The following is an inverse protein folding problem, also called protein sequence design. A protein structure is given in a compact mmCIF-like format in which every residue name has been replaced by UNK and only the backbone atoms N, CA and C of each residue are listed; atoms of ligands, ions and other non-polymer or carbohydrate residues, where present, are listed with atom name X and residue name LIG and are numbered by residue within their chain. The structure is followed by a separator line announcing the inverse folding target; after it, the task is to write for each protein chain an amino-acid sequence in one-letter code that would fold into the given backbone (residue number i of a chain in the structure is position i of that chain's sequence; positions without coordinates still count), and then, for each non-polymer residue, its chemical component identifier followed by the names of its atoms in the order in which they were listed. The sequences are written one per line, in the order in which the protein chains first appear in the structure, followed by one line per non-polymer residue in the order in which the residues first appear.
data_IF_706546463692
#
_entry.id   IF_706546463692
#
_cell.length_a   1.000
_cell.length_b   1.000
_cell.length_c   1.000
_cell.angle_alpha   90.00
_cell.angle_beta   90.00
_cell.angle_gamma   90.00
#
_symmetry.space_group_name_H-M   'P 1'
#
loop_
_entity.id
_entity.type
_entity.pdbx_description
1 polymer ?
#
# COMPACT_ATOMS: atom_id res chain seq x y z
N UNK A 1 33.13 -42.02 29.19
CA UNK A 1 32.95 -41.85 30.71
C UNK A 1 31.76 -41.74 30.74
N UNK A 2 31.30 -42.88 31.86
CA UNK A 2 30.81 -42.98 32.86
C UNK A 2 28.91 -42.80 33.07
N UNK A 3 28.06 -43.40 33.09
CA UNK A 3 27.81 -44.31 34.14
C UNK A 3 26.81 -43.41 35.28
N UNK A 4 25.63 -43.52 35.91
CA UNK A 4 24.93 -44.52 36.49
C UNK A 4 23.50 -43.80 36.63
N UNK A 5 21.73 -44.88 36.48
CA UNK A 5 21.53 -46.37 37.04
C UNK A 5 21.46 -46.00 38.53
N UNK A 6 20.22 -46.05 38.78
CA UNK A 6 19.16 -47.09 39.64
C UNK A 6 17.95 -46.56 39.93
N UNK A 7 17.01 -46.94 40.02
CA UNK A 7 16.20 -48.46 39.89
C UNK A 7 16.00 -48.46 41.36
N UNK A 8 14.89 -49.50 41.81
CA UNK A 8 13.99 -50.44 42.82
C UNK A 8 12.91 -49.70 43.15
N UNK A 9 11.66 -50.21 43.16
CA UNK A 9 10.99 -51.52 43.44
C UNK A 9 10.51 -51.40 44.60
N UNK A 10 8.85 -52.27 44.22
CA UNK A 10 8.14 -53.13 44.62
C UNK A 10 7.17 -53.16 46.72
N UNK A 11 6.29 -53.09 46.40
CA UNK A 11 4.82 -54.35 47.13
C UNK A 11 3.87 -54.45 47.55
N UNK A 12 3.14 -54.45 46.97
CA UNK A 12 2.31 -56.06 47.06
C UNK A 12 1.67 -55.71 49.00
N UNK A 13 0.54 -55.45 48.81
CA UNK A 13 -0.33 -56.62 49.50
C UNK A 13 -1.82 -56.16 49.49
N UNK A 14 -2.72 -57.09 48.60
CA UNK A 14 -3.91 -57.64 49.41
C UNK A 14 -4.24 -58.57 50.21
N UNK A 15 -5.57 -58.87 50.70
CA UNK A 15 -6.78 -59.20 50.39
C UNK A 15 -7.86 -58.59 51.27
N UNK A 16 -9.01 -58.31 51.60
CA UNK A 16 -10.22 -59.19 52.38
C UNK A 16 -11.30 -58.81 51.62
N UNK A 17 -12.37 -59.56 51.11
CA UNK A 17 -13.60 -60.02 50.89
C UNK A 17 -14.36 -59.64 51.80
N UNK A 18 -15.41 -58.94 51.56
CA UNK A 18 -17.08 -59.08 51.76
C UNK A 18 -18.08 -58.80 51.33
N UNK A 19 -19.25 -59.49 50.54
CA UNK A 19 -20.19 -59.05 49.76
C UNK A 19 -21.34 -60.29 51.20
N UNK A 20 -22.54 -59.86 51.46
CA UNK A 20 -23.69 -58.96 50.16
C UNK A 20 -24.37 -57.99 50.79
N UNK A 21 -25.28 -57.41 50.16
CA UNK A 21 -27.48 -57.73 50.46
C UNK A 21 -27.66 -56.59 49.05
N UNK A 22 -27.88 -57.54 48.38
CA UNK A 22 -29.44 -57.23 47.30
C UNK A 22 -30.14 -56.17 48.14
N UNK A 23 -30.37 -54.82 47.33
CA UNK A 23 -31.62 -54.11 47.16
C UNK A 23 -31.50 -53.68 45.55
N UNK A 24 -32.87 -53.99 45.14
CA UNK A 24 -33.30 -53.80 43.69
C UNK A 24 -33.72 -52.33 43.84
N UNK A 25 -33.10 -51.46 43.06
CA UNK A 25 -33.42 -50.14 42.71
C UNK A 25 -34.56 -50.38 41.29
N UNK A 26 -35.53 -50.03 40.88
CA UNK A 26 -35.75 -50.07 39.61
C UNK A 26 -35.06 -48.26 39.60
N UNK A 27 -34.44 -48.34 38.73
CA UNK A 27 -33.95 -46.76 38.11
C UNK A 27 -34.83 -46.21 36.39
N UNK A 28 -35.73 -45.25 36.81
CA UNK A 28 -36.69 -44.79 35.62
C UNK A 28 -35.79 -44.04 35.05
N UNK A 29 -35.18 -44.54 33.78
CA UNK A 29 -34.19 -43.54 33.14
C UNK A 29 -35.33 -42.92 32.44
N UNK A 30 -35.66 -41.17 32.88
CA UNK A 30 -36.10 -40.47 32.09
C UNK A 30 -35.59 -39.91 31.08
N UNK A 31 -35.51 -40.09 30.23
CA UNK A 31 -34.69 -39.86 28.68
C UNK A 31 -35.07 -38.10 28.80
N UNK A 32 -34.36 -37.48 28.88
CA UNK A 32 -34.34 -36.15 29.08
C UNK A 32 -33.97 -36.23 27.56
N UNK A 33 -35.17 -36.15 26.37
CA UNK A 33 -35.04 -35.39 25.29
C UNK A 33 -34.34 -33.60 25.01
N UNK A 34 -33.00 -33.79 25.00
CA UNK A 34 -32.51 -32.27 24.83
C UNK A 34 -32.97 -31.68 23.25
N UNK A 35 -33.90 -30.67 23.93
CA UNK A 35 -34.67 -29.86 22.85
C UNK A 35 -33.58 -29.36 22.30
N UNK A 36 -32.96 -29.45 21.38
CA UNK A 36 -32.14 -28.30 20.79
C UNK A 36 -32.37 -27.18 20.55
N UNK A 37 -32.92 -26.26 21.22
CA UNK A 37 -33.06 -25.23 20.67
C UNK A 37 -32.03 -24.39 19.77
N UNK A 38 -32.67 -24.22 18.30
CA UNK A 38 -32.49 -23.75 17.33
C UNK A 38 -31.41 -22.42 17.50
N UNK A 39 -30.51 -22.78 17.14
CA UNK A 39 -29.46 -21.27 17.67
C UNK A 39 -30.07 -20.43 17.07
N UNK A 40 -30.05 -19.64 17.78
CA UNK A 40 -30.55 -17.92 16.87
C UNK A 40 -29.73 -17.55 15.46
N UNK A 41 -30.59 -17.85 14.88
CA UNK A 41 -30.01 -17.10 13.39
C UNK A 41 -28.75 -16.30 13.50
N UNK A 42 -27.79 -16.49 12.97
CA UNK A 42 -26.70 -15.89 12.96
C UNK A 42 -26.90 -14.81 12.00
N UNK A 43 -26.64 -13.74 13.03
CA UNK A 43 -27.38 -11.82 11.90
C UNK A 43 -26.37 -12.01 10.43
N UNK A 44 -26.57 -11.68 9.39
CA UNK A 44 -25.83 -11.70 8.39
C UNK A 44 -24.64 -10.51 8.67
N UNK A 45 -24.78 -9.80 9.86
CA UNK A 45 -23.90 -9.25 9.81
C UNK A 45 -22.69 -9.61 10.69
N UNK A 46 -22.79 -10.84 11.68
CA UNK A 46 -22.26 -11.85 12.24
C UNK A 46 -20.89 -12.48 11.15
N UNK A 47 -21.09 -13.05 9.54
CA UNK A 47 -20.54 -13.24 8.89
C UNK A 47 -19.67 -12.53 8.11
N UNK A 48 -19.45 -10.76 8.68
CA UNK A 48 -18.77 -9.70 8.75
C UNK A 48 -18.24 -9.20 9.23
N UNK A 49 -18.54 -9.34 10.59
CA UNK A 49 -18.23 -8.73 12.15
C UNK A 49 -17.50 -9.90 13.09
N UNK A 50 -16.58 -9.64 13.70
CA UNK A 50 -16.66 -10.22 14.98
C UNK A 50 -15.42 -9.38 15.78
N UNK A 51 -15.88 -9.38 17.05
CA UNK A 51 -15.31 -8.28 17.86
C UNK A 51 -14.22 -8.68 18.42
N UNK A 52 -13.99 -10.15 18.52
CA UNK A 52 -12.87 -11.15 19.39
C UNK A 52 -11.98 -11.53 18.12
N UNK A 53 -12.17 -11.85 17.18
CA UNK A 53 -11.01 -12.70 15.95
C UNK A 53 -10.80 -12.25 14.77
N UNK A 54 -11.97 -10.76 14.32
CA UNK A 54 -11.81 -10.02 13.44
C UNK A 54 -10.61 -8.80 13.22
N UNK A 55 -10.17 -8.36 12.05
CA UNK A 55 -9.16 -7.42 11.90
C UNK A 55 -9.85 -6.33 12.10
N UNK A 56 -8.68 -5.46 12.96
CA UNK A 56 -8.74 -4.28 13.34
C UNK A 56 -8.49 -3.39 12.46
N UNK A 57 -8.52 -2.40 12.03
CA UNK A 57 -8.38 -1.17 10.91
C UNK A 57 -6.56 -1.14 10.93
N UNK A 58 -6.19 -0.79 11.80
CA UNK A 58 -4.75 -0.85 12.28
C UNK A 58 -3.99 -2.10 11.85
N UNK A 59 -4.65 -3.59 12.40
CA UNK A 59 -3.85 -4.67 11.73
C UNK A 59 -4.42 -5.23 9.98
N UNK A 60 -5.47 -4.39 9.54
CA UNK A 60 -5.14 -4.83 8.04
C UNK A 60 -4.61 -3.60 7.35
N UNK A 61 -4.56 -2.11 7.95
CA UNK A 61 -3.13 -1.69 7.56
C UNK A 61 -1.95 -2.18 7.36
N UNK A 62 -1.78 -2.87 8.61
CA UNK A 62 -0.09 -3.54 8.75
C UNK A 62 0.27 -5.02 7.56
N UNK A 63 -1.27 -5.45 7.68
CA UNK A 63 -1.36 -6.73 6.97
C UNK A 63 -1.05 -6.12 4.92
N UNK A 64 -1.49 -4.94 4.88
CA UNK A 64 -1.55 -4.40 3.45
C UNK A 64 0.03 -3.87 3.29
N UNK A 65 0.54 -2.88 4.27
CA UNK A 65 1.89 -2.44 4.19
C UNK A 65 2.78 -3.66 4.08
N UNK A 66 2.41 -5.24 4.67
CA UNK A 66 3.58 -5.89 4.46
C UNK A 66 2.94 -6.91 2.85
N UNK A 67 2.04 -7.06 2.52
CA UNK A 67 1.52 -8.10 1.63
C UNK A 67 1.37 -6.92 0.02
N UNK A 68 0.70 -6.18 -0.13
CA UNK A 68 0.30 -5.60 -1.26
C UNK A 68 1.20 -5.16 -1.86
N UNK A 69 1.01 -6.12 -3.77
CA UNK A 69 2.17 -6.34 -4.25
C UNK A 69 2.45 -4.97 -5.09
N UNK A 70 1.43 -4.26 -5.00
CA UNK A 70 1.72 -2.68 -5.74
C UNK A 70 3.05 -2.08 -5.01
N UNK A 71 2.39 -2.19 -3.57
CA UNK A 71 4.06 -1.28 -2.87
C UNK A 71 4.72 -1.80 -2.46
N UNK A 72 4.83 -3.16 -3.07
CA UNK A 72 6.72 -4.33 -3.08
C UNK A 72 7.13 -3.86 -3.98
N UNK A 73 6.28 -3.88 -5.22
CA UNK A 73 6.68 -3.32 -6.79
C UNK A 73 7.49 -2.57 -6.35
N UNK A 74 7.20 -1.10 -5.51
CA UNK A 74 7.53 0.43 -5.51
C UNK A 74 8.43 0.31 -4.99
N UNK A 75 8.71 -0.21 -3.70
CA UNK A 75 9.75 -0.48 -2.74
C UNK A 75 10.84 -0.96 -3.39
N UNK A 76 10.88 -2.09 -4.71
CA UNK A 76 11.86 -2.63 -5.50
C UNK A 76 12.67 -1.01 -6.07
N UNK A 77 12.00 0.06 -6.40
CA UNK A 77 12.60 1.14 -7.19
C UNK A 77 13.66 1.63 -6.08
N UNK A 78 13.42 1.86 -4.74
CA UNK A 78 14.97 1.66 -4.04
C UNK A 78 15.60 0.96 -4.40
N UNK A 79 15.92 -0.57 -4.44
CA UNK A 79 16.89 -1.36 -4.86
C UNK A 79 17.24 -0.77 -6.27
N UNK A 80 16.33 -0.36 -7.37
CA UNK A 80 17.08 0.18 -8.39
C UNK A 80 17.89 1.35 -8.42
N UNK A 81 17.82 2.44 -7.53
CA UNK A 81 18.14 3.43 -7.27
C UNK A 81 19.87 3.24 -6.65
N UNK A 82 19.48 2.73 -5.76
CA UNK A 82 20.43 1.69 -5.13
C UNK A 82 21.87 1.12 -6.15
N UNK A 83 21.40 0.52 -7.06
CA UNK A 83 22.56 -0.26 -8.29
C UNK A 83 22.90 0.69 -9.10
N UNK A 84 22.06 2.42 -9.56
CA UNK A 84 22.59 3.07 -9.86
C UNK A 84 23.36 4.41 -9.51
N UNK A 85 23.26 4.22 -8.15
CA UNK A 85 23.95 5.10 -7.05
C UNK A 85 25.77 4.35 -7.49
N UNK A 86 25.39 2.72 -6.86
CA UNK A 86 26.83 2.18 -6.96
C UNK A 86 27.06 2.50 -8.30
N UNK A 87 26.58 2.15 -9.43
CA UNK A 87 26.65 2.07 -10.48
C UNK A 87 28.02 3.99 -10.75
N UNK A 88 27.03 4.65 -10.54
CA UNK A 88 27.46 6.23 -10.39
C UNK A 88 28.94 6.60 -9.10
N UNK A 89 29.02 5.47 -8.74
CA UNK A 89 30.71 5.45 -7.78
C UNK A 89 31.74 4.76 -8.41
N UNK A 90 31.72 3.97 -9.55
CA UNK A 90 32.32 3.10 -10.36
C UNK A 90 33.27 4.14 -11.02
N UNK A 91 34.65 4.30 -11.32
CA UNK A 91 35.31 5.20 -12.19
C UNK A 91 35.61 4.34 -13.92
N UNK A 92 35.46 4.89 -14.46
CA UNK A 92 35.94 4.62 -15.82
C UNK A 92 37.38 3.22 -15.73
N UNK A 93 36.26 2.27 -16.41
CA UNK A 93 37.69 0.97 -16.40
C UNK A 93 38.70 1.58 -17.60
N UNK A 94 39.96 0.80 -16.95
CA UNK A 94 41.55 1.32 -18.01
C UNK A 94 41.20 0.12 -19.22
N UNK A 95 41.19 0.91 -20.52
CA UNK A 95 41.52 -0.43 -21.49
C UNK A 95 42.83 -0.40 -21.96
N UNK A 96 43.03 -1.86 -21.92
CA UNK A 96 43.77 -2.54 -22.98
C UNK A 96 44.11 -3.21 -23.99
N UNK A 97 44.17 -3.01 -25.14
CA UNK A 97 44.45 -2.64 -26.55
C UNK A 97 45.99 -3.67 -27.13
N UNK A 98 45.45 -4.44 -27.88
CA UNK A 98 46.78 -5.61 -28.45
C UNK A 98 46.30 -5.27 -30.26
N UNK A 99 47.50 -4.59 -30.38
CA UNK A 99 47.54 -5.05 -32.08
C UNK A 99 48.59 -5.83 -32.29
N UNK A 100 48.33 -6.68 -33.36
CA UNK A 100 49.10 -7.11 -33.96
C UNK A 100 49.33 -6.58 -35.53
N UNK A 101 49.84 -6.24 -36.37
CA UNK A 101 50.07 -5.82 -37.70
C UNK A 101 50.63 -6.98 -38.90
N UNK A 102 50.81 -7.34 -39.66
CA UNK A 102 50.93 -8.13 -40.49
C UNK A 102 51.07 -8.00 -41.99
N UNK A 103 52.02 -7.57 -43.05
CA UNK A 103 52.14 -6.81 -43.84
C UNK A 103 52.55 -7.80 -44.71
N UNK A 104 52.77 -9.32 -43.93
CA UNK A 104 52.75 -10.51 -45.37
C UNK A 104 51.42 -10.62 -45.81
N UNK A 105 49.95 -10.72 -45.54
CA UNK A 105 48.90 -11.14 -45.65
C UNK A 105 48.55 -10.42 -47.12
N UNK A 106 49.27 -9.22 -46.99
CA UNK A 106 49.13 -8.41 -48.32
C UNK A 106 50.20 -8.25 -49.41
N UNK A 107 51.15 -9.24 -49.51
CA UNK A 107 52.17 -9.81 -50.16
C UNK A 107 53.63 -8.36 -49.44
N UNK A 108 53.64 -7.99 -48.67
CA UNK A 108 54.55 -6.84 -48.27
C UNK A 108 55.33 -7.99 -47.33
N UNK A 109 56.33 -8.47 -47.81
CA UNK A 109 57.01 -9.51 -46.91
C UNK A 109 58.18 -8.65 -45.82
N UNK A 110 57.91 -8.86 -44.97
CA UNK A 110 58.92 -8.53 -43.86
C UNK A 110 58.35 -7.17 -42.87
N UNK A 111 57.65 -6.43 -42.77
CA UNK A 111 56.83 -5.84 -42.03
C UNK A 111 55.77 -7.35 -40.74
N UNK A 112 55.91 -6.34 -39.60
CA UNK A 112 55.47 -6.96 -38.39
C UNK A 112 55.60 -6.05 -37.43
N UNK A 113 53.99 -5.69 -36.70
CA UNK A 113 54.16 -5.07 -35.57
C UNK A 113 53.42 -5.65 -34.52
N UNK A 114 53.90 -5.58 -33.58
CA UNK A 114 53.20 -6.11 -32.06
C UNK A 114 53.25 -4.91 -31.29
N UNK A 115 52.09 -4.53 -30.55
CA UNK A 115 51.87 -3.29 -30.04
C UNK A 115 50.74 -3.71 -28.64
N UNK A 116 51.19 -3.54 -27.60
CA UNK A 116 49.99 -3.71 -26.35
C UNK A 116 50.48 -2.10 -25.93
N UNK A 117 49.29 -2.02 -25.49
CA UNK A 117 48.77 -0.34 -25.14
C UNK A 117 47.60 -0.09 -23.87
N UNK A 118 48.03 -0.07 -22.61
CA UNK A 118 47.21 0.69 -21.77
C UNK A 118 46.86 1.85 -21.31
N UNK A 119 45.45 2.37 -21.37
CA UNK A 119 44.69 3.50 -21.06
C UNK A 119 44.09 3.69 -20.12
N UNK A 120 44.31 4.69 -19.23
CA UNK A 120 43.28 5.13 -18.37
C UNK A 120 42.64 6.63 -18.60
N UNK A 121 41.14 6.62 -18.49
CA UNK A 121 40.74 7.47 -18.44
C UNK A 121 40.88 8.79 -16.67
N UNK A 122 40.90 9.10 -16.59
CA UNK A 122 40.69 10.48 -15.58
C UNK A 122 39.73 11.00 -15.43
N UNK A 123 39.05 11.96 -15.63
CA UNK A 123 37.56 12.23 -14.94
C UNK A 123 38.21 13.40 -14.29
N UNK A 124 38.21 14.59 -14.43
CA UNK A 124 38.24 15.96 -14.35
C UNK A 124 37.05 16.65 -14.21
N UNK A 125 37.31 17.96 -13.25
CA UNK A 125 35.88 18.85 -13.32
C UNK A 125 35.39 18.70 -12.02
N UNK A 126 35.77 17.25 -11.30
CA UNK A 126 34.20 16.81 -10.49
C UNK A 126 33.39 16.02 -10.80
N UNK A 127 33.53 15.85 -11.84
CA UNK A 127 32.08 14.82 -12.73
C UNK A 127 31.91 13.95 -11.97
N UNK A 128 32.46 12.69 -11.04
CA UNK A 128 32.58 11.95 -10.65
C UNK A 128 31.38 12.29 -9.21
N UNK A 129 32.26 13.22 -8.55
CA UNK A 129 31.55 13.20 -7.01
C UNK A 129 30.65 14.24 -7.77
N UNK A 130 29.97 14.74 -8.29
CA UNK A 130 28.66 15.57 -8.94
C UNK A 130 27.40 14.31 -9.92
N UNK A 131 27.95 13.33 -10.40
CA UNK A 131 27.24 12.07 -10.61
C UNK A 131 26.69 11.15 -9.37
N UNK A 132 27.79 11.19 -8.33
CA UNK A 132 27.22 10.48 -7.37
C UNK A 132 26.33 11.37 -6.49
N UNK A 133 26.43 12.36 -6.05
CA UNK A 133 25.65 13.53 -5.86
C UNK A 133 24.19 13.31 -6.59
N UNK A 134 23.63 13.56 -7.73
CA UNK A 134 23.03 13.06 -8.31
C UNK A 134 22.17 11.59 -8.38
N UNK A 135 23.41 10.73 -8.21
CA UNK A 135 22.74 9.20 -7.27
C UNK A 135 22.26 9.22 -6.10
N UNK A 136 22.82 10.11 -5.49
CA UNK A 136 22.26 10.04 -3.50
C UNK A 136 21.08 10.71 -3.66
N UNK A 137 21.33 11.88 -4.30
CA UNK A 137 19.55 12.66 -4.32
C UNK A 137 18.68 11.88 -4.96
N UNK A 138 18.82 11.25 -6.40
CA UNK A 138 17.84 10.27 -6.78
C UNK A 138 17.08 8.64 -5.60
N UNK A 139 18.44 7.88 -4.90
CA UNK A 139 17.98 7.32 -3.97
C UNK A 139 16.72 8.02 -2.65
N UNK A 140 17.53 8.86 -2.90
CA UNK A 140 16.64 9.68 -1.21
C UNK A 140 15.15 9.97 -2.02
N UNK A 141 15.05 10.83 -3.12
CA UNK A 141 13.77 10.80 -3.96
C UNK A 141 13.11 9.99 -3.94
N UNK A 142 13.50 8.54 -4.25
CA UNK A 142 12.93 7.07 -4.07
C UNK A 142 11.96 6.64 -2.99
N UNK A 143 13.16 6.52 -1.97
CA UNK A 143 12.47 6.69 -0.59
C UNK A 143 11.44 7.66 -0.68
N UNK A 144 11.35 8.96 -0.74
CA UNK A 144 10.17 9.57 0.10
C UNK A 144 9.04 8.98 -1.04
N UNK A 145 9.09 8.70 -2.18
CA UNK A 145 8.45 8.21 -3.03
C UNK A 145 7.54 7.17 -2.59
N UNK A 146 8.29 6.10 -2.26
CA UNK A 146 7.78 5.13 -1.34
C UNK A 146 6.85 5.57 -0.14
N UNK A 147 7.66 6.14 0.46
CA UNK A 147 7.14 7.10 1.66
C UNK A 147 5.32 7.66 1.74
N UNK A 148 5.45 7.82 0.61
CA UNK A 148 3.88 8.58 -0.14
C UNK A 148 3.10 7.60 -0.73
N UNK A 149 3.33 7.18 -0.80
CA UNK A 149 2.15 5.29 -1.47
C UNK A 149 1.65 4.49 -0.33
N UNK A 150 3.09 4.80 0.75
CA UNK A 150 2.67 4.02 2.57
C UNK A 150 1.87 4.81 2.84
N UNK A 151 1.82 5.94 2.96
CA UNK A 151 0.72 7.40 3.29
C UNK A 151 -1.01 6.79 2.47
N UNK A 152 -0.70 6.85 1.23
CA UNK A 152 -1.67 6.76 0.11
C UNK A 152 -2.62 5.59 0.51
N UNK A 153 -1.43 4.17 0.34
CA UNK A 153 -2.23 2.82 1.24
C UNK A 153 -2.72 2.75 2.43
N UNK A 154 -2.62 3.17 3.14
CA UNK A 154 -2.97 3.48 4.59
C UNK A 154 -4.28 4.15 4.43
N UNK A 155 -4.04 5.26 4.18
CA UNK A 155 -5.69 6.32 3.72
C UNK A 155 -6.54 5.56 3.05
N UNK A 156 -6.31 4.50 1.98
CA UNK A 156 -6.82 4.19 1.33
C UNK A 156 -7.66 3.20 1.74
N UNK A 157 -7.24 2.02 2.37
CA UNK A 157 -7.37 0.87 3.55
C UNK A 157 -8.39 1.39 4.59
N UNK A 158 -7.98 2.45 5.46
CA UNK A 158 -9.06 2.83 6.20
C UNK A 158 -10.36 3.32 5.69
N UNK A 159 -10.13 4.13 4.70
CA UNK A 159 -11.55 4.55 4.05
C UNK A 159 -12.41 3.63 3.49
N UNK A 160 -11.88 2.28 2.72
CA UNK A 160 -12.87 1.31 2.83
C UNK A 160 -12.94 0.76 3.48
N UNK A 161 -12.13 0.26 4.84
CA UNK A 161 -12.66 -0.12 6.03
C UNK A 161 -14.03 0.91 6.38
N UNK A 162 -13.97 1.99 6.51
CA UNK A 162 -14.87 2.81 7.12
C UNK A 162 -16.27 2.81 6.55
N UNK A 163 -15.94 2.42 5.48
CA UNK A 163 -17.79 2.14 4.00
C UNK A 163 -18.08 0.75 4.32
N UNK A 164 -16.98 0.03 4.38
CA UNK A 164 -17.20 -1.64 4.91
C UNK A 164 -18.07 -1.61 5.86
N UNK A 165 -17.66 -0.82 7.20
CA UNK A 165 -18.45 -0.68 8.12
C UNK A 165 -19.71 -0.34 8.04
N UNK A 166 -20.00 0.76 7.49
CA UNK A 166 -21.28 1.56 6.96
C UNK A 166 -22.39 0.73 6.53
N UNK A 167 -21.85 -0.09 5.62
CA UNK A 167 -22.56 -1.04 4.52
C UNK A 167 -23.11 -2.04 5.31
N UNK A 168 -22.15 -2.86 6.49
CA UNK A 168 -22.85 -3.63 7.48
C UNK A 168 -23.30 -3.36 8.06
N UNK A 169 -23.21 -2.07 8.78
CA UNK A 169 -24.71 -1.40 9.91
C UNK A 169 -26.06 -1.30 9.16
N UNK A 170 -26.07 -0.64 7.74
CA UNK A 170 -27.26 -0.79 6.82
C UNK A 170 -27.55 -1.69 6.68
N UNK A 171 -27.00 -3.16 6.74
CA UNK A 171 -27.26 -4.42 6.20
C UNK A 171 -28.31 -5.22 7.95
N UNK A 172 -27.41 -4.19 8.86
CA UNK A 172 -28.11 -4.78 10.21
C UNK A 172 -29.61 -4.31 9.90
N UNK A 173 -29.58 -3.46 10.40
CA UNK A 173 -30.80 -2.33 9.91
C UNK A 173 -31.63 -3.10 9.33
N UNK A 174 -31.38 -3.47 7.82
CA UNK A 174 -32.23 -4.04 6.91
C UNK A 174 -33.00 -5.54 7.24
N UNK A 175 -31.65 -6.50 8.18
CA UNK A 175 -32.25 -7.53 8.65
C UNK A 175 -33.09 -7.34 9.90
N UNK A 176 -32.95 -6.37 10.28
CA UNK A 176 -34.05 -5.85 11.49
C UNK A 176 -35.52 -5.54 11.57
N UNK A 177 -35.52 -4.83 10.19
CA UNK A 177 -36.67 -4.37 9.75
C UNK A 177 -37.46 -5.41 8.84
N UNK A 178 -36.23 -6.19 8.47
CA UNK A 178 -36.92 -7.34 7.29
C UNK A 178 -37.21 -8.59 8.30
N UNK A 179 -36.84 -9.32 9.59
CA UNK A 179 -37.67 -9.92 10.65
C UNK A 179 -39.19 -9.30 11.30
N UNK A 180 -39.10 -7.64 11.14
CA UNK A 180 -40.17 -7.09 12.30
C UNK A 180 -41.22 -7.04 11.25
N UNK A 181 -41.24 -6.92 9.66
CA UNK A 181 -41.69 -6.73 8.41
C UNK A 181 -42.59 -8.45 8.45
N UNK A 182 -41.69 -9.31 8.46
CA UNK A 182 -42.53 -10.85 8.50
C UNK A 182 -43.44 -10.63 9.40
N UNK A 183 -43.14 -10.63 11.08
CA UNK A 183 -44.00 -11.03 12.25
C UNK A 183 -44.99 -10.41 12.04
N UNK A 184 -45.36 -8.60 11.69
CA UNK A 184 -45.92 -7.51 10.82
C UNK A 184 -46.98 -8.32 10.15
N UNK A 185 -46.42 -9.19 8.82
CA UNK A 185 -47.59 -9.93 8.05
C UNK A 185 -47.91 -11.10 8.68
N UNK A 186 -47.70 -12.06 9.43
CA UNK A 186 -48.15 -12.57 9.51
C UNK A 186 -49.45 -12.56 10.57
N UNK A 187 -49.40 -11.21 11.25
CA UNK A 187 -50.34 -10.82 12.23
C UNK A 187 -51.49 -10.09 11.19
N UNK A 188 -51.01 -9.83 10.65
CA UNK A 188 -52.20 -9.15 9.54
C UNK A 188 -52.69 -10.43 8.77
N UNK A 189 -52.11 -11.28 8.13
CA UNK A 189 -52.79 -12.15 8.02
C UNK A 189 -53.63 -13.04 8.77
N UNK A 190 -53.72 -13.27 9.78
CA UNK A 190 -54.32 -13.85 10.92
C UNK A 190 -55.16 -13.16 11.08
N UNK A 191 -55.28 -11.73 11.21
CA UNK A 191 -56.43 -10.84 11.49
C UNK A 191 -57.34 -10.46 10.90
N UNK A 192 -56.92 -10.80 8.91
CA UNK A 192 -57.83 -11.04 7.91
C UNK A 192 -58.39 -12.63 8.13
N UNK A 193 -58.13 -13.39 8.22
CA UNK A 193 -58.60 -14.58 8.32
C UNK A 193 -59.38 -15.26 9.03
N UNK A 194 -59.19 -14.15 10.60
CA UNK A 194 -60.68 -13.98 11.40
C UNK A 194 -61.54 -13.36 11.10
N UNK A 195 -61.63 -12.47 9.99
CA UNK A 195 -62.23 -11.58 9.42
C UNK A 195 -62.20 -10.18 10.39
N UNK A 196 -60.99 -9.63 11.07
CA UNK A 196 -60.86 -8.82 12.08
C UNK A 196 -59.94 -7.34 11.53
N UNK A 197 -59.67 -7.60 10.10
CA UNK A 197 -58.83 -6.84 9.28
C UNK A 197 -59.19 -7.09 7.72
N UNK A 198 -58.94 -5.64 7.34
CA UNK A 198 -59.37 -5.53 5.72
C UNK A 198 -57.93 -6.38 4.75
N UNK A 199 -58.12 -6.96 3.66
CA UNK A 199 -57.34 -7.81 2.93
C UNK A 199 -56.05 -6.64 2.57
N UNK A 200 -56.50 -5.35 2.47
CA UNK A 200 -55.85 -4.53 1.76
C UNK A 200 -54.38 -4.32 3.02
N UNK A 201 -54.60 -4.66 4.21
CA UNK A 201 -53.69 -4.75 5.20
C UNK A 201 -52.94 -5.92 5.09
N UNK A 202 -53.26 -6.87 4.58
CA UNK A 202 -52.23 -8.14 4.55
C UNK A 202 -51.10 -7.74 2.99
N UNK A 203 -51.97 -7.59 2.34
CA UNK A 203 -51.07 -6.99 0.86
C UNK A 203 -49.85 -5.80 0.94
N UNK A 204 -50.54 -4.62 1.93
CA UNK A 204 -49.26 -4.21 1.85
C UNK A 204 -48.52 -4.35 3.04
N UNK A 205 -48.39 -5.22 3.94
CA UNK A 205 -47.60 -5.75 4.92
C UNK A 205 -46.53 -6.65 3.60
N UNK A 206 -46.90 -7.41 3.10
CA UNK A 206 -46.67 -8.29 1.44
C UNK A 206 -45.56 -7.38 1.17
N UNK A 207 -45.98 -6.27 0.36
CA UNK A 207 -45.60 -5.62 -0.66
C UNK A 207 -44.20 -4.99 0.24
N UNK A 208 -44.13 -4.29 1.54
CA UNK A 208 -43.45 -3.97 2.36
C UNK A 208 -41.91 -5.05 2.57
N UNK A 209 -42.30 -6.29 3.29
CA UNK A 209 -41.69 -7.54 3.13
C UNK A 209 -41.00 -7.92 2.17
N UNK A 210 -41.39 -7.27 0.65
CA UNK A 210 -40.80 -7.76 -0.20
C UNK A 210 -39.93 -6.62 -0.52
N UNK A 211 -40.48 -5.10 -0.79
CA UNK A 211 -39.38 -4.09 -0.65
C UNK A 211 -38.16 -4.47 0.27
N UNK A 212 -38.19 -4.51 1.82
CA UNK A 212 -37.05 -4.59 2.52
C UNK A 212 -36.53 -6.24 2.50
N UNK A 213 -36.76 -6.83 2.10
CA UNK A 213 -35.67 -8.04 1.28
C UNK A 213 -34.76 -7.86 0.21
N UNK A 214 -36.20 -7.04 -1.15
CA UNK A 214 -34.86 -6.53 -1.75
C UNK A 214 -33.88 -5.43 -1.41
N UNK A 215 -33.92 -4.98 -0.62
CA UNK A 215 -32.89 -3.87 0.11
C UNK A 215 -32.02 -4.56 0.85
N UNK A 216 -32.14 -5.22 1.71
CA UNK A 216 -31.03 -6.25 2.29
C UNK A 216 -30.38 -7.21 1.32
N UNK A 217 -30.91 -7.49 0.16
CA UNK A 217 -30.17 -8.21 -0.84
C UNK A 217 -29.41 -6.66 -1.11
N UNK A 218 -29.47 -6.13 -1.84
CA UNK A 218 -28.47 -5.17 -2.63
C UNK A 218 -27.63 -4.46 -1.10
N UNK A 219 -27.99 -4.53 0.25
CA UNK A 219 -26.76 -3.86 1.13
C UNK A 219 -25.84 -5.06 1.14
N UNK A 220 -26.16 -6.47 1.28
CA UNK A 220 -25.61 -7.78 1.50
C UNK A 220 -24.78 -7.53 0.12
N UNK A 221 -25.11 -7.01 -1.07
CA UNK A 221 -24.31 -7.16 -2.39
C UNK A 221 -23.04 -5.79 -2.17
N UNK A 222 -23.77 -5.07 -1.63
CA UNK A 222 -22.57 -3.70 -1.24
C UNK A 222 -21.09 -4.21 -0.02
N UNK A 223 -21.71 -4.99 1.05
CA UNK A 223 -20.80 -5.54 1.78
C UNK A 223 -19.56 -6.51 1.06
N UNK A 224 -19.81 -7.56 0.33
CA UNK A 224 -18.96 -7.92 0.00
C UNK A 224 -18.48 -7.89 -1.60
N UNK A 225 -18.70 -6.79 -1.91
CA UNK A 225 -18.19 -5.89 -2.87
C UNK A 225 -16.97 -5.08 -1.93
N UNK A 226 -17.52 -4.56 -0.73
CA UNK A 226 -16.18 -3.58 0.02
C UNK A 226 -14.91 -4.63 0.85
N UNK A 227 -15.59 -5.70 0.75
CA UNK A 227 -15.35 -6.85 1.73
C UNK A 227 -13.89 -7.76 0.65
N UNK A 228 -14.36 -7.36 -0.65
CA UNK A 228 -13.30 -7.93 -1.81
C UNK A 228 -12.50 -6.76 -2.01
N UNK A 229 -12.71 -5.36 -2.02
CA UNK A 229 -11.62 -4.12 -1.89
C UNK A 229 -10.59 -4.09 -1.06
N UNK A 230 -10.93 -4.44 0.06
CA UNK A 230 -10.29 -4.58 1.62
C UNK A 230 -9.13 -5.97 1.05
N UNK A 231 -9.67 -6.76 0.68
CA UNK A 231 -8.72 -8.15 0.34
C UNK A 231 -7.57 -7.82 -0.49
N UNK A 232 -8.22 -6.86 -1.53
CA UNK A 232 -7.33 -6.61 -2.67
C UNK A 232 -6.39 -5.47 -2.27
N UNK A 233 -6.49 -4.82 -1.64
CA UNK A 233 -5.81 -3.63 -1.25
C UNK A 233 -4.64 -4.69 0.57
N UNK A 234 -5.37 -5.09 1.30
CA UNK A 234 -4.72 -6.09 2.04
C UNK A 234 -3.24 -7.22 1.04
N UNK A 235 -3.82 -7.15 -0.28
CA UNK A 235 -3.08 -8.44 -0.68
C UNK A 235 -3.59 -9.97 -0.29
N UNK A 236 -4.70 -9.83 0.47
CA UNK A 236 -5.37 -11.24 1.07
C UNK A 236 -5.91 -11.92 -0.62
N UNK A 237 -5.43 -13.46 -0.28
CA UNK A 237 -6.14 -14.04 -1.30
C UNK A 237 -7.64 -13.88 -1.51
N UNK A 238 -8.70 -14.44 -2.21
CA UNK A 238 -10.12 -14.35 -2.51
C UNK A 238 -10.72 -15.37 -1.50
N UNK A 239 -10.18 -16.39 -0.89
CA UNK A 239 -10.27 -17.87 -0.51
C UNK A 239 -10.15 -17.88 1.21
N UNK A 240 -9.28 -16.65 1.45
CA UNK A 240 -8.70 -16.24 2.86
C UNK A 240 -9.99 -15.27 3.28
N UNK A 241 -10.59 -15.89 4.32
CA UNK A 241 -11.61 -15.35 5.05
C UNK A 241 -11.22 -13.85 5.64
N UNK A 242 -12.17 -12.86 5.61
CA UNK A 242 -12.14 -12.02 6.26
C UNK A 242 -13.23 -11.20 6.62
N UNK A 243 -13.04 -11.21 8.46
CA UNK A 243 -13.94 -10.65 8.98
C UNK A 243 -13.25 -9.32 9.91
N UNK A 244 -14.29 -8.48 10.13
CA UNK A 244 -13.57 -6.55 10.31
C UNK A 244 -13.97 -6.83 11.98
N UNK A 245 -13.19 -6.03 12.48
CA UNK A 245 -13.37 -5.66 13.94
C UNK A 245 -13.17 -4.41 14.21
N UNK A 246 -14.09 -2.96 14.25
CA UNK A 246 -14.13 -2.24 14.51
C UNK A 246 -15.61 -1.60 14.96
N UNK A 247 -16.05 -0.04 15.26
CA UNK A 247 -17.21 0.46 15.11
C UNK A 247 -16.64 1.62 14.17
N UNK A 248 -17.68 2.47 13.47
CA UNK A 248 -17.54 3.75 12.91
C UNK A 248 -17.61 4.91 14.18
N UNK A 249 -18.23 4.67 15.22
CA UNK A 249 -18.21 5.91 16.09
C UNK A 249 -16.80 6.05 17.15
N UNK A 250 -16.19 6.73 16.25
CA UNK A 250 -14.71 7.47 16.60
C UNK A 250 -14.79 8.79 17.54
N UNK A 251 -14.21 8.47 18.57
CA UNK A 251 -13.95 9.90 19.71
C UNK A 251 -12.94 10.71 18.63
N UNK A 252 -13.77 11.91 19.10
CA UNK A 252 -13.52 13.53 18.09
C UNK A 252 -12.01 13.73 18.56
N UNK A 253 -11.55 14.06 17.49
CA UNK A 253 -10.13 14.27 17.44
C UNK A 253 -9.93 16.09 17.46
N UNK A 254 -9.41 16.54 18.50
CA UNK A 254 -9.17 18.31 18.83
C UNK A 254 -7.49 17.95 18.14
N UNK A 255 -8.15 18.62 16.86
CA UNK A 255 -6.77 19.66 15.98
C UNK A 255 -7.31 20.81 15.79
N UNK A 256 -6.32 21.76 15.56
CA UNK A 256 -5.96 23.36 15.13
C UNK A 256 -5.87 23.26 13.56
N UNK A 257 -6.70 24.06 12.82
CA UNK A 257 -6.22 24.52 11.41
C UNK A 257 -4.69 24.45 11.32
N UNK A 258 -4.17 25.64 12.40
CA UNK A 258 -2.29 25.68 12.36
C UNK A 258 -1.94 24.57 12.84
N UNK A 259 -2.33 23.72 13.70
CA UNK A 259 -1.52 22.48 14.06
C UNK A 259 -1.54 21.90 12.46
N UNK A 260 -2.60 21.51 12.19
CA UNK A 260 -2.63 20.20 10.73
C UNK A 260 -1.69 21.01 9.86
N UNK A 261 -2.08 22.19 9.46
CA UNK A 261 -1.26 23.18 8.33
C UNK A 261 0.48 22.70 8.82
N UNK A 262 0.67 22.90 9.57
CA UNK A 262 2.59 22.91 10.19
C UNK A 262 2.91 21.43 10.48
N UNK A 263 2.00 20.05 10.80
CA UNK A 263 2.04 18.81 10.22
C UNK A 263 2.41 18.40 8.46
N UNK A 264 1.55 19.03 8.24
CA UNK A 264 1.23 18.90 6.62
C UNK A 264 2.69 19.12 5.81
N UNK A 265 3.13 20.80 6.23
CA UNK A 265 4.28 21.35 5.63
C UNK A 265 5.48 20.76 6.35
N UNK A 266 5.62 19.99 7.56
CA UNK A 266 6.63 19.33 7.95
C UNK A 266 6.44 17.75 7.75
N UNK A 267 5.71 17.37 7.58
CA UNK A 267 6.07 15.19 7.57
C UNK A 267 5.37 14.98 6.48
N UNK A 268 4.94 15.85 5.01
CA UNK A 268 4.38 14.94 3.97
C UNK A 268 5.13 14.64 3.23
N UNK A 269 5.47 13.13 2.85
CA UNK A 269 6.10 12.57 1.57
C UNK A 269 6.67 13.03 0.54
N UNK A 270 5.33 13.60 -0.03
CA UNK A 270 5.22 14.23 -1.47
C UNK A 270 5.87 15.64 -1.45
N UNK A 271 5.29 16.78 -0.29
CA UNK A 271 6.24 17.76 -0.65
C UNK A 271 7.19 18.00 -0.69
N UNK A 272 7.71 16.60 0.48
CA UNK A 272 9.33 16.42 0.74
C UNK A 272 10.25 15.82 -0.58
N UNK A 273 9.55 15.16 -1.03
CA UNK A 273 10.05 14.95 -2.32
C UNK A 273 10.15 15.82 -3.57
N UNK A 274 8.40 16.71 -3.54
CA UNK A 274 9.07 17.97 -4.59
C UNK A 274 10.22 18.88 -4.21
N UNK A 275 10.19 18.76 -2.57
CA UNK A 275 11.53 20.38 -2.40
C UNK A 275 12.59 19.32 -2.57
N UNK A 276 12.84 18.05 -2.57
CA UNK A 276 13.90 17.51 -2.89
C UNK A 276 14.89 17.03 -4.38
N UNK A 277 13.34 17.33 -4.82
CA UNK A 277 13.55 17.15 -6.79
C UNK A 277 14.16 18.60 -7.09
N UNK A 278 13.82 19.92 -6.59
CA UNK A 278 14.49 20.82 -6.63
C UNK A 278 16.03 20.70 -6.81
N UNK A 279 16.02 20.51 -5.41
CA UNK A 279 17.82 20.29 -5.08
C UNK A 279 18.75 19.02 -6.35
N UNK A 280 17.69 17.96 -6.09
CA UNK A 280 18.04 17.19 -8.12
C UNK A 280 18.11 17.74 -8.55
N UNK A 281 17.45 19.12 -9.45
CA UNK A 281 17.41 19.57 -10.23
C UNK A 281 19.11 20.21 -10.48
N UNK A 282 18.99 21.04 -9.27
CA UNK A 282 20.19 21.63 -9.08
C UNK A 282 21.83 20.66 -9.00
N UNK A 283 21.91 19.62 -9.00
CA UNK A 283 22.86 18.52 -8.85
C UNK A 283 22.73 18.48 -10.30
N UNK A 284 21.69 18.18 -10.89
CA UNK A 284 21.54 17.47 -12.34
C UNK A 284 22.55 19.65 -13.50
N UNK A 285 22.31 20.42 -13.16
CA UNK A 285 23.15 21.66 -13.51
C UNK A 285 24.24 21.61 -12.98
N UNK A 286 24.85 21.09 -11.77
CA UNK A 286 26.20 21.12 -11.46
C UNK A 286 26.86 20.26 -12.53
N UNK A 287 26.45 18.85 -12.57
CA UNK A 287 27.07 17.39 -13.26
C UNK A 287 27.22 18.58 -14.26
N UNK A 288 26.07 18.45 -15.22
CA UNK A 288 26.04 18.80 -17.08
C UNK A 288 27.23 19.98 -17.20
N UNK A 289 27.32 20.98 -16.07
CA UNK A 289 28.65 21.84 -16.26
C UNK A 289 29.52 21.05 -16.08
N UNK A 290 30.09 20.15 -14.70
CA UNK A 290 31.16 19.31 -14.75
C UNK A 290 31.42 18.48 -16.29
N UNK A 291 30.44 17.79 -16.94
CA UNK A 291 30.37 16.95 -18.04
C UNK A 291 31.13 18.34 -19.14
N UNK A 292 30.87 19.05 -19.05
CA UNK A 292 31.49 20.03 -20.47
C UNK A 292 33.05 20.51 -19.97
N UNK A 293 33.85 19.84 -19.18
CA UNK A 293 35.11 19.91 -18.76
C UNK A 293 35.96 18.77 -19.52
N UNK A 294 37.21 19.16 -20.00
CA UNK A 294 37.68 17.58 -20.86
C UNK A 294 38.71 16.89 -19.24
N UNK A 295 38.18 15.53 -20.27
CA UNK A 295 38.86 14.15 -19.52
C UNK A 295 40.78 14.04 -20.10
N UNK A 296 41.53 13.60 -18.92
CA UNK A 296 42.57 13.33 -18.93
C UNK A 296 42.96 11.95 -19.60
N UNK A 297 43.08 11.19 -20.76
CA UNK A 297 43.62 10.25 -21.30
C UNK A 297 44.81 9.73 -21.10
N UNK A 298 45.70 9.04 -20.18
CA UNK A 298 46.81 8.48 -19.99
C UNK A 298 47.14 7.15 -20.34
N UNK A 299 48.28 7.32 -21.03
CA UNK A 299 48.33 6.03 -21.72
C UNK A 299 49.91 5.63 -21.82
N UNK A 300 50.27 4.19 -21.88
CA UNK A 300 51.27 3.36 -22.12
C UNK A 300 51.02 2.42 -23.04
N UNK A 301 52.49 2.64 -24.02
CA UNK A 301 52.13 1.64 -24.90
C UNK A 301 53.39 1.34 -24.93
N UNK A 302 53.67 -0.53 -25.39
CA UNK A 302 54.93 -0.81 -25.74
C UNK A 302 54.75 -1.75 -27.41
N UNK A 303 55.75 -1.49 -28.22
CA UNK A 303 55.40 -1.75 -29.54
C UNK A 303 56.64 -2.44 -29.93
N UNK A 304 56.33 -3.26 -30.84
CA UNK A 304 57.83 -4.07 -31.45
C UNK A 304 57.37 -4.26 -32.60
N UNK A 305 58.48 -3.38 -33.52
CA UNK A 305 58.37 -2.87 -34.88
C UNK A 305 59.65 -4.41 -35.34
N UNK A 306 58.87 -5.07 -36.21
CA UNK A 306 60.08 -5.94 -37.16
C UNK A 306 60.47 -5.56 -38.92
N UNK A 307 61.22 -5.13 -39.11
CA UNK A 307 60.99 -4.29 -40.57
C UNK A 307 62.57 -5.92 -41.25
N UNK A 308 62.00 -5.43 -42.57
CA UNK A 308 62.72 -6.12 -43.29
C UNK A 308 62.80 -5.50 -44.39
N UNK A 309 64.56 -5.05 -45.34
CA UNK A 309 64.67 -4.44 -46.20
C UNK A 309 64.70 -5.08 -47.14
N UNK A 310 64.51 -4.76 -48.51
CA UNK A 310 64.64 -5.31 -49.85
C UNK A 310 66.41 -5.17 -50.27
N UNK A 311 67.33 -4.13 -49.43
CA UNK A 311 68.68 -3.99 -49.76
C UNK A 311 69.04 -5.68 -48.81
N UNK A 312 70.26 -6.47 -49.98
CA UNK A 312 70.61 -7.34 -49.40
C UNK A 312 72.13 -6.71 -48.30
N UNK A 313 72.29 -6.90 -47.11
CA UNK A 313 73.74 -6.33 -46.49
C UNK A 313 74.50 -7.43 -46.20
N UNK A 314 76.12 -7.47 -45.78
CA UNK A 314 77.03 -8.70 -45.83
C UNK A 314 76.76 -8.89 -43.88
N UNK A 315 76.59 -9.85 -43.85
CA UNK A 315 77.05 -10.53 -42.80
C UNK A 315 78.69 -10.44 -42.10
N UNK A 316 78.88 -11.07 -40.80
CA UNK A 316 79.93 -10.88 -40.19
C UNK A 316 80.85 -12.00 -41.16
N UNK A 317 80.51 -12.76 -41.67
CA UNK A 317 80.99 -13.84 -42.29
C UNK A 317 81.03 -13.66 -44.36
N UNK A 318 80.56 -12.49 -44.23
CA UNK A 318 80.73 -11.91 -46.03
C UNK A 318 79.63 -12.52 -46.76
N UNK A 319 78.59 -13.02 -45.95
CA UNK A 319 76.90 -13.52 -46.86
C UNK A 319 76.18 -12.32 -47.28
N UNK A 320 75.90 -12.27 -48.02
CA UNK A 320 74.69 -11.47 -48.33
C UNK A 320 73.24 -12.12 -47.90
N UNK A 321 72.96 -11.18 -46.94
CA UNK A 321 71.77 -11.63 -46.29
C UNK A 321 70.69 -9.95 -46.37
N UNK A 322 69.47 -10.79 -46.05
CA UNK A 322 68.43 -9.37 -46.39
C UNK A 322 68.48 -8.95 -44.96
N UNK A 323 68.46 -7.33 -45.38
CA UNK A 323 69.02 -6.61 -43.75
C UNK A 323 67.02 -6.45 -43.02
N UNK A 324 67.80 -7.07 -41.95
CA UNK A 324 66.77 -6.72 -40.62
C UNK A 324 66.58 -6.18 -39.50
N UNK A 325 65.61 -5.08 -39.37
CA UNK A 325 65.56 -4.79 -38.17
C UNK A 325 64.29 -4.91 -37.01
N UNK A 326 65.08 -4.63 -35.74
CA UNK A 326 64.14 -4.62 -34.37
C UNK A 326 64.05 -3.71 -33.82
N UNK A 327 62.92 -2.88 -33.89
CA UNK A 327 62.66 -1.83 -32.89
C UNK A 327 61.73 -2.48 -31.90
N UNK A 328 62.57 -1.67 -30.49
CA UNK A 328 61.57 -2.00 -29.22
C UNK A 328 61.06 -0.49 -28.28
N UNK A 329 59.82 -0.38 -29.08
CA UNK A 329 59.43 1.15 -28.41
C UNK A 329 58.66 1.39 -27.64
N UNK A 330 59.14 2.07 -26.20
CA UNK A 330 58.13 2.14 -25.10
C UNK A 330 57.72 3.80 -25.25
N UNK A 331 56.37 4.05 -25.42
CA UNK A 331 55.83 4.90 -25.84
C UNK A 331 55.24 5.53 -24.50
N UNK A 332 54.83 6.48 -24.14
CA UNK A 332 54.00 6.95 -22.47
C UNK A 332 53.63 8.68 -23.33
N UNK A 333 51.81 8.76 -22.87
CA UNK A 333 51.52 9.93 -23.02
C UNK A 333 50.32 10.72 -22.31
N UNK A 334 49.57 11.80 -22.68
CA UNK A 334 48.90 12.07 -22.19
C UNK A 334 47.74 12.62 -23.42
N UNK A 335 46.55 12.23 -23.94
CA UNK A 335 45.64 13.04 -24.71
C UNK A 335 44.30 13.79 -23.57
N UNK A 336 44.10 14.73 -24.22
CA UNK A 336 43.34 15.98 -23.82
C UNK A 336 41.82 16.34 -25.24
N UNK A 337 40.83 15.73 -24.95
CA UNK A 337 39.70 16.47 -26.36
C UNK A 337 39.63 17.67 -25.50
N UNK A 338 39.59 18.75 -26.13
CA UNK A 338 39.47 20.45 -26.25
C UNK A 338 38.28 21.18 -25.92
N UNK A 339 37.69 21.38 -25.50
CA UNK A 339 35.78 21.40 -25.88
C UNK A 339 35.55 22.97 -26.40
N UNK A 340 36.13 23.56 -27.20
CA UNK A 340 36.06 24.72 -27.92
C UNK A 340 34.42 24.88 -28.54
N UNK A 341 34.29 24.26 -28.99
CA UNK A 341 33.04 24.05 -29.74
C UNK A 341 31.39 23.49 -28.87
N UNK A 342 31.65 21.95 -28.61
CA UNK A 342 31.00 21.44 -27.56
C UNK A 342 31.41 21.74 -25.98
N UNK A 343 30.71 22.07 -25.20
CA UNK A 343 30.91 22.72 -23.94
C UNK A 343 29.62 21.93 -22.97
N UNK A 344 29.13 21.17 -23.36
CA UNK A 344 27.93 20.29 -23.15
C UNK A 344 26.55 21.53 -22.81
N UNK A 345 26.85 22.71 -23.94
CA UNK A 345 25.85 23.94 -23.61
C UNK A 345 24.45 23.77 -23.51
N UNK A 346 24.14 22.77 -24.37
CA UNK A 346 22.52 22.06 -24.94
C UNK A 346 22.27 21.50 -23.62
N UNK A 347 22.94 20.55 -22.90
CA UNK A 347 22.93 20.04 -22.21
C UNK A 347 22.22 20.92 -20.46
N UNK A 348 23.27 21.78 -20.38
CA UNK A 348 23.20 22.56 -19.38
C UNK A 348 21.88 23.53 -19.31
N UNK A 349 21.26 23.67 -20.53
CA UNK A 349 20.60 24.65 -20.84
C UNK A 349 19.13 23.97 -20.50
N UNK A 350 18.83 22.46 -20.97
CA UNK A 350 18.13 21.41 -20.51
C UNK A 350 17.76 21.18 -18.83
N UNK A 351 19.34 20.94 -18.07
CA UNK A 351 19.25 20.64 -17.09
C UNK A 351 18.72 21.95 -16.32
N UNK A 352 19.04 23.23 -16.91
CA UNK A 352 18.65 24.76 -15.65
C UNK A 352 16.90 24.95 -16.37
N UNK A 353 16.82 23.85 -17.38
CA UNK A 353 14.94 24.36 -17.60
C UNK A 353 14.05 23.24 -16.77
N UNK A 354 15.22 21.70 -16.34
CA UNK A 354 14.30 20.64 -15.75
C UNK A 354 14.11 21.51 -14.19
N UNK A 355 15.79 21.88 -13.94
CA UNK A 355 15.49 22.65 -12.11
C UNK A 355 14.26 23.84 -12.10
N UNK A 356 14.14 24.84 -13.11
CA UNK A 356 13.46 25.74 -12.88
C UNK A 356 11.89 25.30 -12.86
N UNK A 357 11.73 24.16 -14.10
CA UNK A 357 10.14 23.21 -14.00
C UNK A 357 10.17 22.70 -12.12
N UNK A 358 11.14 21.93 -12.24
CA UNK A 358 11.33 21.56 -10.51
C UNK A 358 10.77 22.83 -9.59
N UNK A 359 11.47 23.74 -9.42
CA UNK A 359 10.98 24.70 -8.32
C UNK A 359 9.65 24.99 -8.80
N UNK A 360 9.00 25.26 -9.87
CA UNK A 360 7.74 25.57 -10.11
C UNK A 360 6.65 24.18 -9.37
N UNK A 361 6.94 23.13 -9.63
CA UNK A 361 6.57 21.85 -9.65
C UNK A 361 6.58 22.15 -7.91
N UNK A 362 7.62 22.03 -7.12
CA UNK A 362 7.66 22.18 -5.72
C UNK A 362 6.42 23.47 -5.16
N UNK A 363 6.50 24.08 -5.74
CA UNK A 363 5.73 25.92 -4.86
C UNK A 363 4.12 25.48 -5.04
N UNK A 364 3.47 24.66 -6.64
CA UNK A 364 2.60 24.37 -6.73
C UNK A 364 2.03 22.92 -5.94
N UNK A 365 3.11 22.11 -5.21
CA UNK A 365 2.54 20.88 -4.45
C UNK A 365 2.44 21.99 -3.15
N UNK A 366 2.91 22.86 -2.90
CA UNK A 366 3.43 23.27 -1.43
C UNK A 366 1.63 23.95 -1.33
N UNK A 367 1.03 24.78 -2.68
CA UNK A 367 0.24 24.87 -2.44
C UNK A 367 -1.21 24.41 -2.35
N UNK A 368 -0.84 22.99 -3.49
CA UNK A 368 -2.09 21.88 -3.30
C UNK A 368 -2.03 21.41 -2.29
N UNK A 369 -0.94 21.13 -0.79
CA UNK A 369 -1.08 20.64 0.48
C UNK A 369 -2.06 21.84 1.27
N UNK A 370 -1.73 23.13 1.10
CA UNK A 370 -2.23 23.70 2.15
C UNK A 370 -4.01 23.91 1.23
N UNK A 371 -4.03 23.82 0.01
CA UNK A 371 -5.74 23.51 -0.25
C UNK A 371 -6.15 21.98 0.71
N UNK A 372 -5.48 21.13 0.36
CA UNK A 372 -5.75 20.08 0.86
C UNK A 372 -6.32 19.91 2.77
N UNK A 373 -5.42 20.35 2.90
CA UNK A 373 -5.59 20.40 4.68
C UNK A 373 -6.56 21.48 4.62
N UNK A 374 -6.60 22.74 4.45
CA UNK A 374 -8.01 23.30 4.79
C UNK A 374 -9.05 22.60 4.44
N UNK A 375 -9.46 22.48 2.90
CA UNK A 375 -10.11 20.90 2.85
C UNK A 375 -10.95 20.05 3.47
N UNK A 376 -9.82 19.28 3.95
CA UNK A 376 -10.17 18.32 4.86
C UNK A 376 -10.47 18.57 6.36
N UNK A 377 -9.73 19.65 6.60
CA UNK A 377 -10.36 20.56 8.17
C UNK A 377 -11.65 20.78 8.33
N UNK A 378 -12.15 21.48 7.05
CA UNK A 378 -13.44 22.13 6.78
C UNK A 378 -14.37 20.55 7.06
N UNK A 379 -13.98 20.23 6.22
CA UNK A 379 -15.08 18.73 6.10
C UNK A 379 -14.68 18.13 7.45
N UNK A 380 -13.86 17.96 8.04
CA UNK A 380 -13.96 17.37 9.52
C UNK A 380 -14.73 18.30 10.39
N UNK A 381 -14.39 19.29 10.28
CA UNK A 381 -15.28 20.30 11.37
C UNK A 381 -16.93 20.30 10.96
N UNK A 382 -17.00 20.35 9.47
CA UNK A 382 -18.69 20.22 9.27
C UNK A 382 -19.31 18.94 9.90
N UNK A 383 -18.61 18.08 9.46
CA UNK A 383 -19.11 16.29 10.22
C UNK A 383 -19.07 16.30 11.26
N UNK A 384 -17.92 16.66 12.08
CA UNK A 384 -18.31 16.66 13.51
C UNK A 384 -19.81 17.67 14.06
N UNK A 385 -19.59 18.93 13.49
CA UNK A 385 -21.14 19.89 13.71
C UNK A 385 -22.48 18.57 13.60
N UNK A 386 -22.39 18.56 12.78
CA UNK A 386 -23.37 17.98 11.58
C UNK A 386 -23.69 16.38 12.99
N UNK A 387 -22.93 15.55 13.54
CA UNK A 387 -23.31 14.73 14.39
C UNK A 387 -23.94 15.22 15.47
N UNK A 388 -23.09 15.92 16.01
CA UNK A 388 -23.30 16.54 17.43
C UNK A 388 -24.67 17.47 16.94
N UNK A 389 -24.98 17.80 16.07
CA UNK A 389 -26.21 18.27 16.15
C UNK A 389 -27.30 17.47 15.83
N UNK A 390 -27.28 16.30 15.26
CA UNK A 390 -27.98 15.42 14.75
C UNK A 390 -28.62 14.26 16.46
N UNK A 391 -27.52 14.47 16.95
CA UNK A 391 -27.49 14.05 18.93
C UNK A 391 -28.52 12.86 18.89
N UNK A 392 -27.71 12.03 19.82
CA UNK A 392 -28.62 10.97 20.04
C UNK A 392 -30.15 10.77 20.73
N UNK A 393 -30.01 12.22 20.93
CA UNK A 393 -31.63 12.52 20.97
C UNK A 393 -33.01 12.28 19.74
N UNK A 394 -32.44 12.78 18.64
CA UNK A 394 -33.21 11.92 17.29
C UNK A 394 -33.62 10.78 17.11
N UNK A 395 -31.99 9.70 17.50
CA UNK A 395 -32.85 8.83 17.46
C UNK A 395 -33.69 7.81 18.47
N UNK A 396 -33.42 8.49 19.38
CA UNK A 396 -33.93 8.20 20.66
C UNK A 396 -35.83 8.15 20.03
N UNK A 397 -36.42 9.92 20.21
CA UNK A 397 -37.26 10.06 19.95
C UNK A 397 -37.82 9.87 18.85
N UNK A 398 -37.21 9.25 17.84
CA UNK A 398 -37.63 8.41 16.40
C UNK A 398 -38.27 6.91 16.96
N UNK A 399 -37.69 6.43 17.55
CA UNK A 399 -37.28 4.82 18.36
C UNK A 399 -39.06 4.87 19.24
N UNK A 400 -38.92 6.02 20.27
CA UNK A 400 -40.35 5.92 20.74
C UNK A 400 -41.35 6.33 19.83
N UNK A 401 -41.73 7.27 19.12
CA UNK A 401 -42.59 7.60 18.08
C UNK A 401 -43.17 6.31 17.90
N UNK A 402 -42.22 5.24 17.08
CA UNK A 402 -42.35 4.06 16.71
C UNK A 402 -43.31 3.20 17.31
N UNK A 403 -42.90 3.33 18.47
CA UNK A 403 -43.19 2.17 19.66
C UNK A 403 -44.43 2.71 19.94
N UNK A 404 -45.01 4.38 20.05
CA UNK A 404 -46.26 4.88 20.01
C UNK A 404 -46.91 4.31 19.36
N UNK A 405 -46.97 4.82 18.03
CA UNK A 405 -47.75 4.56 16.53
C UNK A 405 -47.94 2.91 16.72
N UNK A 406 -47.36 1.80 17.19
CA UNK A 406 -47.67 0.49 17.17
C UNK A 406 -48.44 0.42 18.01
N UNK A 407 -48.40 1.06 19.36
CA UNK A 407 -49.19 0.51 20.27
C UNK A 407 -50.77 0.79 20.38
N UNK A 408 -50.95 2.49 19.75
CA UNK A 408 -52.37 3.07 19.35
C UNK A 408 -52.67 1.82 17.74
N UNK A 409 -51.40 1.23 16.89
CA UNK A 409 -52.70 0.37 16.16
C UNK A 409 -52.85 -0.77 16.64
N UNK A 410 -52.20 -1.36 17.57
CA UNK A 410 -52.54 -2.68 18.35
C UNK A 410 -54.36 -2.46 18.93
N UNK A 411 -54.42 -1.12 19.70
CA UNK A 411 -55.53 -1.07 20.42
C UNK A 411 -56.48 -0.50 18.80
N UNK A 412 -56.42 -0.45 17.54
CA UNK A 412 -57.32 -0.22 16.59
C UNK A 412 -57.40 1.48 16.64
N UNK A 413 -56.39 2.54 17.03
CA UNK A 413 -56.87 3.48 17.41
C UNK A 413 -56.14 3.96 16.18
N UNK A 414 -55.31 3.59 15.41
CA UNK A 414 -54.35 4.09 13.87
C UNK A 414 -54.70 2.84 13.21
N UNK A 415 -54.11 3.73 11.78
CA UNK A 415 -54.22 2.47 10.75
C UNK A 415 -52.94 1.57 10.36
N UNK A 416 -52.96 0.79 9.70
CA UNK A 416 -51.98 0.16 9.50
C UNK A 416 -50.52 1.02 8.50
N UNK A 417 -51.04 2.07 7.69
CA UNK A 417 -50.25 2.52 6.63
C UNK A 417 -49.61 3.53 8.15
N UNK A 418 -50.29 4.39 9.05
CA UNK A 418 -49.46 5.04 9.90
C UNK A 418 -48.37 4.48 10.60
N UNK A 419 -48.29 3.11 10.72
CA UNK A 419 -47.49 2.60 11.11
C UNK A 419 -46.10 2.07 10.44
N UNK A 420 -46.90 1.74 8.88
CA UNK A 420 -45.46 1.53 7.72
C UNK A 420 -44.77 3.03 7.58
N UNK A 421 -45.77 4.01 7.65
CA UNK A 421 -45.04 5.69 7.33
C UNK A 421 -43.69 6.11 8.61
N UNK A 422 -44.34 5.57 9.66
CA UNK A 422 -43.94 6.01 11.07
C UNK A 422 -42.20 4.76 10.49
N UNK A 423 -42.25 3.96 10.42
CA UNK A 423 -41.74 2.63 10.21
C UNK A 423 -40.31 3.11 9.08
N UNK A 424 -40.83 3.85 7.91
CA UNK A 424 -40.15 4.81 7.19
C UNK A 424 -39.34 5.53 7.84
N UNK A 425 -40.24 6.56 8.70
CA UNK A 425 -39.00 7.55 8.98
C UNK A 425 -38.12 7.16 9.61
N UNK A 426 -38.43 5.99 11.01
CA UNK A 426 -37.11 5.51 11.89
C UNK A 426 -36.19 4.88 10.85
N UNK A 427 -36.31 4.14 9.89
CA UNK A 427 -35.53 3.71 9.13
C UNK A 427 -34.42 4.73 8.08
N UNK A 428 -35.23 5.68 7.95
CA UNK A 428 -34.62 6.77 7.10
C UNK A 428 -33.66 7.58 8.25
N UNK A 429 -34.42 7.74 9.47
CA UNK A 429 -33.70 8.29 10.40
C UNK A 429 -32.01 7.37 10.61
N UNK A 430 -32.22 5.86 11.13
CA UNK A 430 -31.37 5.11 11.16
C UNK A 430 -30.07 5.15 10.01
N UNK A 431 -30.55 5.22 8.96
CA UNK A 431 -29.45 5.00 7.33
C UNK A 431 -28.65 6.75 7.44
N UNK A 432 -29.59 8.14 8.57
CA UNK A 432 -29.05 9.08 8.22
C UNK A 432 -28.09 9.12 8.91
N UNK A 433 -28.02 8.47 10.46
CA UNK A 433 -27.63 8.61 11.34
C UNK A 433 -26.14 7.50 11.25
N UNK A 434 -26.20 6.41 10.48
CA UNK A 434 -24.92 5.87 9.76
C UNK A 434 -24.38 6.52 8.97
N UNK A 435 -24.99 7.15 7.90
CA UNK A 435 -24.06 8.28 7.22
C UNK A 435 -23.37 9.37 7.86
N UNK A 436 -24.00 9.47 8.74
CA UNK A 436 -23.29 11.09 9.54
C UNK A 436 -22.14 10.26 10.20
N UNK A 437 -22.20 9.42 10.93
CA UNK A 437 -20.76 8.87 11.26
C UNK A 437 -20.06 8.11 10.13
N UNK A 438 -20.29 7.59 9.17
CA UNK A 438 -19.69 7.32 7.94
C UNK A 438 -18.86 8.91 7.37
N UNK A 439 -19.60 9.31 7.57
CA UNK A 439 -18.93 11.20 6.78
C UNK A 439 -17.46 11.48 7.48
N UNK A 440 -17.77 11.22 9.01
CA UNK A 440 -17.41 11.76 10.08
C UNK A 440 -15.91 10.89 10.00
N UNK A 441 -16.15 9.68 9.93
CA UNK A 441 -14.96 8.75 10.41
C UNK A 441 -14.25 8.76 8.47
N UNK A 442 -14.82 9.39 7.79
CA UNK A 442 -13.74 9.66 6.57
C UNK A 442 -13.16 10.89 6.35
N UNK A 443 -13.88 11.74 6.91
CA UNK A 443 -13.37 13.20 7.40
C UNK A 443 -12.18 13.13 8.22
N UNK A 444 -12.02 12.23 9.49
CA UNK A 444 -11.03 12.19 10.36
C UNK A 444 -9.92 11.64 9.22
N UNK A 445 -9.78 10.26 8.51
CA UNK A 445 -9.10 9.41 7.14
C UNK A 445 -8.38 10.84 6.25
N UNK A 446 -9.42 11.66 5.72
CA UNK A 446 -9.12 12.34 4.88
C UNK A 446 -7.95 13.63 5.38
N UNK A 447 -8.11 13.97 6.74
CA UNK A 447 -7.54 14.29 7.56
C UNK A 447 -5.98 14.04 7.86
N UNK A 448 -6.13 13.22 8.48
CA UNK A 448 -4.65 12.27 8.22
C UNK A 448 -4.20 12.20 7.32
N UNK A 449 -4.76 11.76 6.01
CA UNK A 449 -3.77 11.62 4.64
C UNK A 449 -3.13 13.16 4.42
N UNK A 450 -4.05 14.04 4.70
CA UNK A 450 -3.64 15.66 4.28
C UNK A 450 -2.43 16.01 5.10
N UNK A 451 -2.46 15.41 6.64
CA UNK A 451 -1.52 15.99 7.22
C UNK A 451 -0.47 15.32 7.42
N UNK A 452 -0.51 14.05 6.77
CA UNK A 452 0.66 12.85 7.04
C UNK A 452 1.08 12.47 7.67
N UNK A 453 0.46 12.24 9.49
CA UNK A 453 0.46 11.81 10.35
C UNK A 453 -0.69 10.98 10.91
N UNK A 454 -0.24 10.20 11.37
CA UNK A 454 -1.64 9.12 12.46
C UNK A 454 -2.33 10.06 13.43
N UNK A 455 -3.92 9.98 13.08
CA UNK A 455 -4.73 10.95 14.43
C UNK A 455 -5.61 9.74 14.98
N UNK A 456 -5.34 8.49 14.38
CA UNK A 456 -6.34 7.36 15.92
C UNK A 456 -5.43 6.31 15.20
#
# INVERSE_FOLDING_TARGET
MKKHRNSFVNLREHPVTFLPWFTMAVALTVVAAAQSQPSPPVSSSGRYLDAASGLSVQKLVETALARNADLLATRRRIAETQGLLNQSRLRPNPGLNIRVANGSVLNSPGEREYTISYAHTFELGGKWNRRVEVGQLAEELATLGVADQERLLKANVKTRFGEALAFIQNLDIAEQLLQLNEQGYRIAQARVEKGEAAELEERLMRVEVNRVRSDQMLFNNQVERAILELKRLAGLGLDETLKLSGRLDMPPVEISLAQAMERALSKRPDLQAARLAEKLGDAEVRLALAEGTPNLLGFLEYSRINSRFDPFGLNGSRQLIPIRDTDNILATGISINLPFRNRNQGNVQAAQARKDASGLRSRYAEQVVRQEVEAAFTRHETARQALSTFNRGVMLESLENLKIVRAAYQFGELRILDVLNEQRRFTDTQRAWTELLREHYLALVDLEKATGDSLF
#
